data_IF_599730581204
#
_entry.id   IF_599730581204
#
_cell.length_a   1.000
_cell.length_b   1.000
_cell.length_c   1.000
_cell.angle_alpha   90.00
_cell.angle_beta   90.00
_cell.angle_gamma   90.00
#
_symmetry.space_group_name_H-M   'P 1'
#
loop_
_entity.id
_entity.type
_entity.pdbx_description
1 polymer ?
#
# COMPACT_ATOMS: atom_id res chain seq x y z
N UNK A 1 47.31 -18.46 -4.72
CA UNK A 1 46.47 -17.69 -3.66
C UNK A 1 45.39 -17.06 -4.72
N UNK A 2 44.28 -17.26 -5.19
CA UNK A 2 43.81 -16.27 -5.90
C UNK A 2 42.31 -16.65 -5.25
N UNK A 3 41.65 -15.93 -3.91
CA UNK A 3 40.32 -16.32 -3.29
C UNK A 3 39.37 -15.00 -4.51
N UNK A 4 38.66 -16.04 -5.05
CA UNK A 4 37.50 -14.88 -6.09
C UNK A 4 36.07 -15.07 -4.90
N UNK A 5 36.46 -13.65 -4.22
CA UNK A 5 35.36 -13.19 -3.27
C UNK A 5 33.97 -13.09 -4.29
N UNK A 6 33.26 -13.56 -4.08
CA UNK A 6 31.95 -13.65 -4.60
C UNK A 6 31.03 -12.99 -3.81
N UNK A 7 30.93 -11.61 -3.92
CA UNK A 7 30.53 -10.36 -3.07
C UNK A 7 29.05 -10.86 -3.62
N UNK A 8 27.95 -11.27 -2.50
CA UNK A 8 26.77 -11.58 -3.51
C UNK A 8 26.29 -9.81 -2.45
N UNK A 9 25.32 -8.98 -3.23
CA UNK A 9 24.81 -8.20 -3.36
C UNK A 9 24.09 -8.29 -1.74
N UNK A 10 24.09 -7.45 -0.59
CA UNK A 10 23.63 -7.88 0.56
C UNK A 10 21.53 -7.81 0.12
N UNK A 11 21.22 -8.70 0.50
CA UNK A 11 19.39 -7.56 0.68
C UNK A 11 19.06 -6.42 1.64
N UNK A 12 19.32 -5.51 1.33
CA UNK A 12 18.62 -4.30 2.08
C UNK A 12 17.64 -4.95 2.10
N UNK A 13 17.58 -5.01 3.70
CA UNK A 13 16.00 -5.55 4.38
C UNK A 13 14.94 -3.98 4.02
N UNK A 14 14.03 -4.59 3.51
CA UNK A 14 13.26 -3.34 3.69
C UNK A 14 12.56 -3.10 5.10
N UNK A 15 13.38 -1.39 4.65
CA UNK A 15 13.09 -0.61 6.78
C UNK A 15 11.52 -0.26 6.55
N UNK A 16 11.06 -1.03 7.66
CA UNK A 16 9.94 -1.22 8.04
C UNK A 16 9.11 -0.58 8.62
N UNK A 17 10.44 1.00 9.09
CA UNK A 17 9.68 1.85 10.05
C UNK A 17 9.50 2.81 9.47
N UNK A 18 9.83 3.42 8.45
CA UNK A 18 9.98 4.90 8.16
C UNK A 18 8.67 4.79 7.40
N UNK A 19 7.38 5.63 7.45
CA UNK A 19 6.35 6.13 7.10
C UNK A 19 6.62 6.77 5.51
N UNK A 20 6.45 6.31 4.65
CA UNK A 20 6.67 6.60 3.14
C UNK A 20 5.53 8.21 3.05
N UNK A 21 6.48 8.76 2.84
CA UNK A 21 5.82 10.16 2.30
C UNK A 21 5.35 10.32 0.99
N UNK A 22 3.71 10.06 0.95
CA UNK A 22 3.82 10.48 -0.45
C UNK A 22 3.35 11.37 -0.81
N UNK A 23 3.14 12.56 0.03
CA UNK A 23 2.85 13.82 -0.24
C UNK A 23 4.02 14.58 -1.74
N UNK A 24 5.37 13.69 -1.52
CA UNK A 24 6.32 14.33 -2.65
C UNK A 24 6.15 13.81 -3.91
N UNK A 25 5.52 13.45 -4.96
CA UNK A 25 5.23 12.96 -6.00
C UNK A 25 4.29 12.60 -7.32
N UNK A 26 3.26 13.93 -6.75
CA UNK A 26 2.29 12.98 -7.51
C UNK A 26 1.92 14.39 -8.76
N UNK A 27 2.91 14.13 -9.71
CA UNK A 27 2.77 14.82 -11.33
C UNK A 27 1.94 14.56 -11.83
N UNK A 28 0.77 15.56 -11.53
CA UNK A 28 -0.89 15.26 -12.10
C UNK A 28 -0.94 14.49 -13.18
N UNK A 29 -1.02 13.01 -12.76
CA UNK A 29 -1.42 11.88 -13.55
C UNK A 29 -2.33 11.17 -12.50
N UNK A 30 -3.62 11.50 -12.64
CA UNK A 30 -5.26 10.87 -12.21
C UNK A 30 -4.73 10.76 -10.88
N UNK A 31 -5.70 11.30 -10.32
CA UNK A 31 -6.25 11.37 -8.62
C UNK A 31 -6.88 10.03 -8.16
N UNK A 32 -7.33 8.83 -8.95
CA UNK A 32 -7.50 7.62 -9.06
C UNK A 32 -6.23 6.86 -8.92
N UNK A 33 -4.79 7.05 -9.11
CA UNK A 33 -3.89 6.48 -8.70
C UNK A 33 -3.34 6.56 -7.34
N UNK A 34 -3.73 8.13 -7.02
CA UNK A 34 -3.53 8.78 -5.74
C UNK A 34 -4.42 7.87 -4.86
N UNK A 35 -5.36 8.09 -4.77
CA UNK A 35 -6.98 7.03 -4.26
C UNK A 35 -6.32 5.89 -3.83
N UNK A 36 -5.66 5.08 -4.98
CA UNK A 36 -5.35 3.94 -4.87
C UNK A 36 -4.11 3.19 -3.72
N UNK A 37 -3.33 4.46 -3.94
CA UNK A 37 -2.05 4.78 -3.02
C UNK A 37 -2.38 5.30 -1.81
N UNK A 38 -3.09 5.74 -1.42
CA UNK A 38 -3.10 6.38 -0.25
C UNK A 38 -4.24 5.13 0.95
N UNK A 39 -5.50 5.10 0.21
CA UNK A 39 -6.59 3.95 0.31
C UNK A 39 -5.41 2.83 0.94
N UNK A 40 -4.61 2.09 0.06
CA UNK A 40 -3.64 1.08 0.61
C UNK A 40 -2.97 1.33 1.86
N UNK A 41 -2.22 2.38 1.87
CA UNK A 41 -1.37 2.84 2.66
C UNK A 41 -2.33 3.21 3.98
N UNK A 42 -3.55 3.41 4.20
CA UNK A 42 -4.05 3.54 5.10
C UNK A 42 -5.05 2.33 5.69
N UNK A 43 -5.06 1.19 5.13
CA UNK A 43 -5.22 -0.21 5.26
C UNK A 43 -4.36 -1.06 5.80
N UNK A 44 -3.29 -0.76 5.14
CA UNK A 44 -1.97 -1.46 6.10
C UNK A 44 -1.46 -0.85 7.11
N UNK A 45 -2.27 0.44 7.49
CA UNK A 45 -2.10 1.48 8.79
C UNK A 45 -0.33 1.77 8.39
N UNK A 46 0.22 2.46 7.63
CA UNK A 46 0.95 2.70 6.91
C UNK A 46 1.11 4.54 6.60
N UNK A 47 0.29 4.45 6.75
CA UNK A 47 -0.38 6.20 6.30
C UNK A 47 -0.08 7.43 7.47
N UNK A 48 0.23 8.18 7.37
CA UNK A 48 0.63 9.12 7.95
C UNK A 48 -0.59 10.15 8.31
N UNK A 49 -0.98 10.92 9.01
CA UNK A 49 -1.78 11.91 9.33
C UNK A 49 -2.17 12.88 7.94
N UNK A 50 -1.05 13.14 7.38
CA UNK A 50 -1.18 13.97 6.27
C UNK A 50 -2.14 13.18 5.17
N UNK A 51 -1.48 11.99 4.99
CA UNK A 51 -2.11 11.05 4.06
C UNK A 51 -3.50 10.48 4.03
N UNK A 52 -3.72 10.07 5.30
CA UNK A 52 -4.99 9.86 5.97
C UNK A 52 -5.77 11.41 5.56
N UNK A 53 -5.13 12.74 5.99
CA UNK A 53 -6.46 14.14 5.69
C UNK A 53 -6.54 14.26 4.09
N UNK A 54 -5.40 13.60 3.62
CA UNK A 54 -5.65 13.90 1.96
C UNK A 54 -6.48 13.49 1.26
N UNK A 55 -6.80 11.67 1.72
CA UNK A 55 -7.71 10.79 1.10
C UNK A 55 -8.87 11.37 1.56
N UNK A 56 -9.40 11.33 2.96
CA UNK A 56 -10.33 12.26 3.12
C UNK A 56 -10.87 13.52 2.61
N UNK A 57 -10.15 14.46 2.32
CA UNK A 57 -10.00 15.10 0.90
C UNK A 57 -10.56 15.16 -0.24
N UNK A 58 -9.48 14.04 -1.14
CA UNK A 58 -10.08 13.33 -2.17
C UNK A 58 -11.23 12.69 -1.87
N UNK A 59 -11.36 11.37 -1.04
CA UNK A 59 -13.03 11.00 -1.19
C UNK A 59 -14.05 12.37 -1.20
N UNK A 60 -13.98 13.26 -0.62
CA UNK A 60 -15.16 14.06 -0.69
C UNK A 60 -15.08 15.16 -1.90
N UNK A 61 -14.37 15.27 -2.27
CA UNK A 61 -13.96 16.36 -3.20
C UNK A 61 -14.02 15.90 -4.83
N UNK A 62 -13.64 14.88 -5.42
CA UNK A 62 -13.13 13.88 -6.26
C UNK A 62 -14.65 13.25 -6.45
N UNK A 63 -15.01 12.93 -7.45
CA UNK A 63 -16.46 11.96 -8.01
C UNK A 63 -15.18 10.75 -8.50
N UNK A 64 -16.18 9.98 -7.83
CA UNK A 64 -15.95 8.68 -7.99
C UNK A 64 -14.57 7.85 -7.03
N UNK A 65 -13.91 9.16 -6.69
CA UNK A 65 -13.03 8.53 -5.22
C UNK A 65 -13.18 7.88 -4.08
N UNK A 66 -14.69 8.11 -3.77
CA UNK A 66 -15.40 7.22 -2.60
C UNK A 66 -15.60 5.96 -3.06
N UNK A 67 -16.43 5.69 -4.18
CA UNK A 67 -15.97 4.72 -4.93
C UNK A 67 -14.89 3.32 -5.42
N UNK A 68 -13.66 4.09 -5.73
CA UNK A 68 -12.91 3.57 -5.68
C UNK A 68 -12.12 3.36 -4.41
N UNK A 69 -11.87 4.27 -3.18
CA UNK A 69 -11.67 3.67 -2.04
C UNK A 69 -12.81 2.71 -1.71
N UNK A 70 -13.76 2.33 -1.87
CA UNK A 70 -14.66 0.84 -1.55
C UNK A 70 -14.65 0.11 -2.41
N UNK A 71 -13.99 0.24 -3.30
CA UNK A 71 -13.59 -0.91 -4.30
C UNK A 71 -12.24 -1.59 -3.23
N UNK A 72 -11.44 -0.61 -3.01
CA UNK A 72 -10.03 -0.91 -2.73
C UNK A 72 -10.90 -2.03 -1.22
N UNK A 73 -11.28 -1.32 -0.73
CA UNK A 73 -12.12 -2.23 1.01
C UNK A 73 -12.35 -3.34 0.66
N UNK A 74 -13.73 -3.74 -0.42
CA UNK A 74 -14.04 -5.09 -1.11
C UNK A 74 -12.92 -6.27 -1.59
N UNK A 75 -12.02 -5.49 -2.19
CA UNK A 75 -11.09 -6.04 -2.41
C UNK A 75 -9.92 -7.32 -1.57
N UNK A 76 -9.33 -5.72 -0.57
CA UNK A 76 -8.89 -5.82 0.66
C UNK A 76 -9.56 -7.59 1.52
N UNK A 77 -10.90 -7.16 1.68
CA UNK A 77 -11.42 -8.21 2.68
C UNK A 77 -11.77 -9.62 1.15
N UNK A 78 -12.09 -9.36 0.43
CA UNK A 78 -12.10 -10.74 -0.60
C UNK A 78 -10.45 -11.35 -0.37
N UNK A 79 -9.62 -10.76 -0.09
CA UNK A 79 -8.47 -11.27 -0.60
C UNK A 79 -8.05 -11.54 1.21
N UNK A 80 -8.65 -11.26 1.62
CA UNK A 80 -8.06 -11.74 3.79
C UNK A 80 -8.86 -13.00 3.61
N UNK A 81 -10.34 -12.88 2.94
CA UNK A 81 -11.09 -14.23 3.24
C UNK A 81 -10.85 -15.14 2.29
N UNK A 82 -10.34 -15.46 0.95
CA UNK A 82 -9.29 -15.93 0.40
C UNK A 82 -8.30 -16.72 0.63
N UNK A 83 -7.40 -16.00 1.13
CA UNK A 83 -5.92 -16.56 2.07
C UNK A 83 -6.66 -17.17 3.47
N UNK A 84 -7.58 -16.66 4.06
CA UNK A 84 -8.26 -17.44 5.55
C UNK A 84 -8.79 -18.94 5.37
N UNK A 85 -8.88 -18.99 4.09
CA UNK A 85 -9.86 -20.61 4.06
C UNK A 85 -8.90 -21.54 3.22
N UNK A 86 -7.87 -20.77 2.94
CA UNK A 86 -6.37 -21.30 2.08
C UNK A 86 -5.52 -22.43 3.48
N UNK A 87 -5.79 -22.23 4.38
CA UNK A 87 -5.19 -22.93 5.71
C UNK A 87 -6.42 -24.54 5.70
N UNK A 88 -4.95 -25.50 5.51
CA UNK A 88 -5.97 -26.69 5.41
C UNK A 88 -6.22 -26.84 6.96
N UNK A 89 -7.05 -27.90 6.73
CA UNK A 89 -7.31 -28.22 8.31
C UNK A 89 -6.48 -29.02 8.72
N UNK A 90 -6.29 -28.87 9.66
CA UNK A 90 -5.22 -29.53 10.85
C UNK A 90 -5.63 -31.01 10.90
N UNK A 91 -4.92 -31.82 10.52
CA UNK A 91 -5.20 -33.38 10.23
C UNK A 91 -5.54 -34.04 12.35
#
# INVERSE_FOLDING_TARGET
MSSMDFGLPSPSTPDCGTPMNFASGCEQGDQQSEVLALGWAAIDGLADEASIARLDHLIRTEHGAKEEYESILALDEGLRCFFRDATPPSP
#
